data_IF_837915006124
#
_entry.id   IF_837915006124
#
_cell.length_a   1.000
_cell.length_b   1.000
_cell.length_c   1.000
_cell.angle_alpha   90.00
_cell.angle_beta   90.00
_cell.angle_gamma   90.00
#
_symmetry.space_group_name_H-M   'P 1'
#
loop_
_entity.id
_entity.type
_entity.pdbx_description
1 polymer ?
#
# COMPACT_ATOMS: atom_id res chain seq x y z
N UNK A 1 32.96 -8.32 -12.13
CA UNK A 1 32.37 -7.62 -12.69
C UNK A 1 32.90 -8.31 -12.89
N UNK A 2 32.19 -8.31 -12.40
CA UNK A 2 31.98 -8.33 -12.99
C UNK A 2 31.57 -8.31 -12.78
N UNK A 3 31.20 -8.17 -12.39
CA UNK A 3 31.05 -8.06 -13.11
C UNK A 3 30.75 -7.86 -12.67
N UNK A 4 30.67 -7.67 -11.80
CA UNK A 4 30.42 -7.76 -12.64
C UNK A 4 30.53 -7.42 -12.09
N UNK A 5 30.11 -7.07 -11.57
CA UNK A 5 29.66 -7.30 -12.34
C UNK A 5 29.68 -7.07 -12.40
N UNK A 6 30.12 -7.31 -12.37
CA UNK A 6 29.99 -6.89 -12.94
C UNK A 6 29.54 -7.17 -12.62
N UNK A 7 29.19 -7.20 -12.08
CA UNK A 7 28.92 -6.92 -12.70
C UNK A 7 28.26 -6.48 -11.97
N UNK A 8 28.69 -6.56 -11.55
CA UNK A 8 28.16 -5.91 -11.76
C UNK A 8 27.54 -5.73 -11.17
N UNK A 9 27.26 -5.39 -11.43
CA UNK A 9 25.97 -5.18 -12.05
C UNK A 9 26.30 -4.96 -11.70
N UNK A 10 26.18 -5.24 -12.40
CA UNK A 10 25.40 -6.17 -12.09
C UNK A 10 25.00 -6.19 -11.05
N UNK A 11 25.06 -6.71 -11.53
CA UNK A 11 24.83 -7.17 -11.00
C UNK A 11 24.28 -7.17 -10.65
N UNK A 12 23.48 -6.91 -10.53
CA UNK A 12 23.03 -6.93 -10.52
C UNK A 12 21.63 -6.57 -10.63
N UNK A 13 21.06 -6.80 -11.12
CA UNK A 13 19.77 -6.70 -11.97
C UNK A 13 18.50 -7.58 -12.28
N UNK A 14 18.87 -9.17 -11.71
CA UNK A 14 18.00 -10.43 -11.94
C UNK A 14 17.54 -9.94 -10.21
N UNK A 15 18.13 -9.27 -8.94
CA UNK A 15 17.31 -9.55 -7.70
C UNK A 15 16.60 -8.03 -7.84
N UNK A 16 16.75 -7.65 -8.88
CA UNK A 16 15.34 -6.32 -9.30
C UNK A 16 14.35 -6.96 -9.64
N UNK A 17 14.71 -7.66 -10.80
CA UNK A 17 13.36 -8.28 -11.25
C UNK A 17 12.82 -9.71 -10.42
N UNK A 18 13.41 -10.31 -9.75
CA UNK A 18 12.80 -11.09 -8.78
C UNK A 18 11.84 -10.48 -7.42
N UNK A 19 12.96 -9.23 -7.57
CA UNK A 19 11.48 -8.39 -6.12
C UNK A 19 10.62 -7.10 -6.88
N UNK A 20 9.96 -7.73 -8.27
CA UNK A 20 9.64 -6.29 -8.84
C UNK A 20 7.76 -7.04 -8.33
N UNK A 21 7.06 -6.14 -7.79
CA UNK A 21 5.92 -5.90 -7.60
C UNK A 21 4.91 -5.84 -8.81
N UNK A 22 3.92 -6.48 -8.62
CA UNK A 22 2.95 -6.67 -9.73
C UNK A 22 1.76 -5.55 -9.41
N UNK A 23 1.15 -5.01 -10.45
CA UNK A 23 0.27 -4.14 -9.76
C UNK A 23 -1.05 -4.66 -9.40
N UNK A 24 -1.52 -6.07 -10.36
CA UNK A 24 -2.42 -7.38 -10.14
C UNK A 24 -2.35 -7.96 -8.99
N UNK A 25 -1.04 -7.95 -7.94
CA UNK A 25 -1.01 -8.80 -7.12
C UNK A 25 -1.13 -7.70 -5.90
N UNK A 26 -1.06 -6.34 -6.08
CA UNK A 26 -1.32 -5.31 -4.79
C UNK A 26 -2.85 -4.86 -5.39
N UNK A 27 -3.31 -5.05 -6.63
CA UNK A 27 -5.31 -4.42 -6.44
C UNK A 27 -5.73 -4.94 -5.60
N UNK A 28 -5.17 -6.79 -6.05
CA UNK A 28 -5.84 -8.01 -5.25
C UNK A 28 -6.34 -7.48 -3.83
N UNK A 29 -4.69 -8.00 -3.26
CA UNK A 29 -5.02 -7.18 -2.21
C UNK A 29 -5.61 -6.23 -1.58
N UNK A 30 -6.07 -4.75 -2.25
CA UNK A 30 -6.67 -3.65 -1.94
C UNK A 30 -8.22 -4.47 -2.08
N UNK A 31 -8.76 -5.04 -2.98
CA UNK A 31 -9.95 -5.81 -3.05
C UNK A 31 -10.19 -6.29 -1.73
N UNK A 32 -9.63 -6.84 -0.89
CA UNK A 32 -9.74 -7.81 0.30
C UNK A 32 -10.10 -7.07 1.50
N UNK A 33 -9.84 -5.65 0.92
CA UNK A 33 -9.92 -4.75 2.36
C UNK A 33 -11.09 -4.03 2.26
N UNK A 34 -12.02 -4.76 3.26
CA UNK A 34 -13.37 -3.96 3.37
C UNK A 34 -13.51 -2.76 3.60
N UNK A 35 -15.09 -1.99 3.03
CA UNK A 35 -15.60 -0.79 3.89
C UNK A 35 -15.30 -0.86 5.56
N UNK A 36 -14.81 0.57 6.39
CA UNK A 36 -14.62 0.53 7.42
C UNK A 36 -13.10 -0.01 7.87
N UNK A 37 -12.53 -0.53 7.04
CA UNK A 37 -11.44 -0.89 7.52
C UNK A 37 -10.10 -0.58 6.93
N UNK A 38 -8.79 -0.27 7.27
CA UNK A 38 -7.69 -0.03 6.37
C UNK A 38 -6.35 -1.43 6.54
N UNK A 39 -5.55 -0.83 5.66
CA UNK A 39 -4.43 -1.51 5.63
C UNK A 39 -3.43 -0.36 5.69
N UNK A 40 -1.98 -0.90 6.14
CA UNK A 40 -0.84 0.24 5.84
C UNK A 40 -0.06 -0.52 4.74
N UNK A 41 0.79 0.76 3.97
CA UNK A 41 1.86 0.49 2.71
C UNK A 41 2.48 -0.33 3.42
N UNK A 42 2.75 -1.24 4.42
CA UNK A 42 3.99 -1.95 5.32
C UNK A 42 3.36 -3.07 5.34
N UNK A 43 2.13 -3.52 5.60
CA UNK A 43 1.09 -4.33 5.42
C UNK A 43 1.24 -4.86 4.00
N UNK A 44 0.54 -4.11 2.82
CA UNK A 44 0.47 -4.89 2.04
C UNK A 44 2.16 -5.47 1.51
N UNK A 45 3.13 -4.57 1.45
CA UNK A 45 4.68 -4.85 1.58
C UNK A 45 4.93 -6.37 1.85
N UNK A 46 4.84 -6.63 3.29
CA UNK A 46 5.65 -7.46 3.94
C UNK A 46 4.01 -9.03 3.26
N UNK A 47 2.93 -8.56 3.02
CA UNK A 47 2.34 -9.47 2.73
C UNK A 47 2.52 -10.07 0.80
N UNK A 48 3.55 -9.07 0.25
CA UNK A 48 3.84 -9.82 -1.01
C UNK A 48 5.32 -10.10 -1.05
N UNK A 49 6.03 -9.95 0.37
CA UNK A 49 6.98 -10.78 0.55
C UNK A 49 8.11 -10.28 0.39
N UNK A 50 8.08 -9.07 0.36
CA UNK A 50 9.20 -7.51 0.49
C UNK A 50 8.75 -6.26 1.54
N UNK A 51 8.89 -7.01 2.23
CA UNK A 51 8.91 -5.78 3.84
C UNK A 51 8.82 -4.47 3.46
N UNK A 52 10.31 -4.01 2.39
CA UNK A 52 10.62 -3.01 2.76
C UNK A 52 10.08 -2.42 1.32
N UNK A 53 8.93 -2.55 0.92
CA UNK A 53 8.77 -2.31 -0.31
C UNK A 53 7.66 -1.21 -0.44
N UNK A 54 7.61 -0.56 0.91
CA UNK A 54 6.03 0.11 1.23
C UNK A 54 6.52 1.56 0.08
N UNK A 55 7.75 2.21 -0.10
CA UNK A 55 7.31 3.46 -1.07
C UNK A 55 6.96 2.94 -2.80
N UNK A 56 6.96 1.58 -3.15
CA UNK A 56 7.05 1.16 -4.09
C UNK A 56 5.66 1.19 -4.20
N UNK A 57 5.10 0.04 -2.84
CA UNK A 57 3.36 0.04 -2.98
C UNK A 57 2.73 1.16 -3.27
N UNK A 58 3.30 2.49 -2.39
CA UNK A 58 2.69 3.86 -2.83
C UNK A 58 2.89 4.91 -4.52
N UNK A 59 3.46 3.91 -5.24
CA UNK A 59 4.24 4.44 -6.19
C UNK A 59 2.89 3.45 -7.34
N UNK A 60 2.65 2.71 -6.84
CA UNK A 60 1.52 1.75 -7.46
C UNK A 60 0.04 2.28 -7.19
N UNK A 61 -0.14 2.09 -6.09
CA UNK A 61 -1.50 2.86 -5.46
C UNK A 61 -1.91 4.36 -6.56
N UNK A 62 -0.56 5.08 -6.32
CA UNK A 62 -0.84 6.29 -6.96
C UNK A 62 -1.43 6.11 -8.49
N UNK A 63 -0.94 4.94 -8.99
CA UNK A 63 -1.68 4.93 -10.67
C UNK A 63 -2.33 4.24 -10.71
N UNK A 64 -3.75 3.52 -9.89
CA UNK A 64 -4.84 2.63 -9.67
C UNK A 64 -5.80 3.93 -10.92
N UNK A 65 -6.42 2.93 -11.80
CA UNK A 65 -7.25 3.67 -12.17
C UNK A 65 -8.49 3.36 -12.50
N UNK A 66 -8.66 2.54 -11.27
CA UNK A 66 -10.38 2.63 -10.68
C UNK A 66 -10.28 3.30 -9.45
N UNK A 67 -9.92 4.35 -9.15
CA UNK A 67 -10.32 4.32 -7.10
C UNK A 67 -11.72 4.27 -7.20
N UNK A 68 -11.71 4.10 -6.13
CA UNK A 68 -12.97 3.54 -5.50
C UNK A 68 -12.99 2.00 -5.13
N UNK A 69 -13.18 1.65 -6.50
CA UNK A 69 -13.99 0.57 -7.01
C UNK A 69 -12.52 -0.18 -6.16
N UNK A 70 -11.57 -0.04 -6.94
CA UNK A 70 -10.38 -0.86 -6.17
C UNK A 70 -9.51 0.25 -4.53
N UNK A 71 -10.32 0.24 -3.56
CA UNK A 71 -9.65 0.67 -2.89
C UNK A 71 -8.53 1.42 -1.73
N UNK A 72 -7.91 2.14 -2.95
CA UNK A 72 -6.66 2.69 -2.08
C UNK A 72 -6.61 3.75 -1.71
N UNK A 73 -7.98 3.96 -1.38
CA UNK A 73 -8.04 4.82 -0.01
C UNK A 73 -8.35 4.39 1.54
N UNK A 74 -8.03 3.17 0.96
CA UNK A 74 -8.34 2.50 2.33
C UNK A 74 -6.50 1.61 3.29
N UNK A 75 -5.93 2.32 1.89
CA UNK A 75 -4.17 2.22 2.75
C UNK A 75 -3.85 3.60 3.08
N UNK A 76 -3.34 3.31 4.48
CA UNK A 76 -2.69 4.75 5.10
C UNK A 76 -1.63 4.27 5.85
N UNK A 77 -0.66 5.26 6.59
CA UNK A 77 0.35 5.38 7.14
C UNK A 77 0.52 4.18 8.37
N UNK A 78 1.94 3.76 8.69
CA UNK A 78 1.47 2.85 10.12
C UNK A 78 1.16 3.56 10.86
N UNK A 79 1.18 4.79 11.06
CA UNK A 79 0.49 5.73 12.33
C UNK A 79 -0.72 5.72 12.20
N UNK A 80 -1.29 5.73 11.36
CA UNK A 80 -2.91 5.94 11.80
C UNK A 80 -3.17 7.34 10.91
N UNK A 81 -1.82 8.17 9.96
CA UNK A 81 -2.41 8.74 9.21
C UNK A 81 -2.87 8.62 8.34
N UNK A 82 -3.57 9.49 7.32
CA UNK A 82 -3.98 9.23 6.33
C UNK A 82 -3.32 9.26 5.04
N UNK A 83 -1.99 9.20 5.15
CA UNK A 83 -1.13 9.63 3.91
C UNK A 83 -2.02 10.15 2.92
N UNK A 84 -0.81 10.38 1.25
CA UNK A 84 -1.19 10.38 0.39
C UNK A 84 -2.67 10.17 -0.18
N UNK A 85 -2.84 10.80 -1.17
CA UNK A 85 -3.81 9.91 -2.32
C UNK A 85 -4.01 10.90 -3.51
N UNK A 86 -4.28 10.03 -4.55
CA UNK A 86 -4.31 11.07 -6.27
C UNK A 86 -5.18 12.25 -6.08
N UNK A 87 -6.58 12.08 -5.11
CA UNK A 87 -7.21 12.92 -5.37
C UNK A 87 -6.99 13.92 -4.03
N UNK A 88 -5.60 13.98 -3.06
CA UNK A 88 -5.28 14.74 -1.76
C UNK A 88 -5.93 14.09 -0.69
N UNK A 89 -5.35 14.09 0.20
CA UNK A 89 -6.03 13.69 1.56
C UNK A 89 -7.05 13.33 1.96
N UNK A 90 -7.42 15.04 1.62
CA UNK A 90 -8.59 15.61 2.43
C UNK A 90 -9.56 14.59 1.58
N UNK A 91 -9.80 14.50 0.43
CA UNK A 91 -10.66 13.25 0.04
C UNK A 91 -10.56 12.31 0.45
N UNK A 92 -9.63 11.84 0.77
CA UNK A 92 -9.14 10.15 1.15
C UNK A 92 -9.63 10.10 2.55
N UNK A 93 -9.32 11.21 3.14
CA UNK A 93 -10.07 11.57 4.46
C UNK A 93 -11.31 11.06 4.77
N UNK A 94 -12.12 12.03 3.96
CA UNK A 94 -13.49 12.10 3.32
C UNK A 94 -14.00 10.63 3.12
N UNK A 95 -13.55 10.39 2.57
CA UNK A 95 -14.03 8.93 2.02
C UNK A 95 -13.95 7.39 3.29
N UNK A 96 -12.79 7.86 3.72
CA UNK A 96 -13.07 6.80 4.95
C UNK A 96 -13.71 7.21 6.09
N UNK A 97 -14.20 8.49 6.33
CA UNK A 97 -15.03 8.92 7.03
C UNK A 97 -16.76 8.21 6.68
N UNK A 98 -16.54 8.49 5.92
CA UNK A 98 -18.02 7.76 4.71
C UNK A 98 -17.80 5.95 5.38
N UNK A 99 -17.15 5.57 5.26
CA UNK A 99 -17.00 4.09 5.71
C UNK A 99 -17.54 3.85 7.16
N UNK A 100 -17.17 5.14 7.68
CA UNK A 100 -17.37 4.29 9.33
C UNK A 100 -15.70 5.07 10.20
N UNK A 101 -14.70 4.96 9.36
CA UNK A 101 -13.65 5.58 9.61
C UNK A 101 -13.78 6.49 10.64
N UNK A 102 -13.61 6.47 11.83
CA UNK A 102 -13.25 8.07 13.03
C UNK A 102 -11.77 8.38 13.09
N UNK A 103 -11.60 9.70 13.17
CA UNK A 103 -10.34 10.48 13.40
C UNK A 103 -10.33 11.18 14.40
N UNK A 104 -9.36 11.45 15.44
CA UNK A 104 -8.85 11.70 16.56
C UNK A 104 -7.99 12.55 15.90
N UNK A 105 -8.15 14.26 15.77
CA UNK A 105 -7.49 15.00 14.49
C UNK A 105 -7.06 14.50 13.51
N UNK A 106 -5.55 14.17 13.50
CA UNK A 106 -4.88 13.45 12.32
C UNK A 106 -5.19 12.30 12.23
N UNK A 107 -5.32 11.68 13.43
CA UNK A 107 -4.40 9.75 13.68
C UNK A 107 -6.21 8.70 13.72
N UNK A 108 -6.33 8.10 13.18
CA UNK A 108 -7.08 6.78 12.89
C UNK A 108 -7.84 6.68 14.30
N UNK A 109 -8.72 6.85 14.61
CA UNK A 109 -9.33 6.53 16.40
C UNK A 109 -9.70 4.73 16.16
N UNK A 110 -9.00 4.16 17.36
CA UNK A 110 -8.96 2.45 17.50
C UNK A 110 -8.57 1.80 16.50
N UNK A 111 -7.54 2.95 16.15
CA UNK A 111 -6.37 1.97 14.51
C UNK A 111 -6.01 0.83 14.56
N UNK A 112 -6.00 0.25 15.63
CA UNK A 112 -5.92 -1.48 15.99
C UNK A 112 -6.93 -2.13 15.65
N UNK A 113 -8.11 -1.70 15.79
CA UNK A 113 -9.23 -2.23 15.60
C UNK A 113 -9.79 -2.28 13.96
N UNK A 114 -9.15 -1.34 13.49
CA UNK A 114 -10.12 -1.14 12.04
C UNK A 114 -8.96 -1.41 11.20
N UNK A 115 -7.91 -1.83 11.28
CA UNK A 115 -6.46 -2.82 10.65
C UNK A 115 -6.45 -4.14 10.29
N UNK A 116 -6.57 -3.97 9.25
CA UNK A 116 -6.66 -5.31 8.92
C UNK A 116 -5.14 -5.70 7.95
N UNK A 117 -5.01 -6.90 7.79
CA UNK A 117 -3.64 -7.66 7.55
C UNK A 117 -4.14 -8.46 6.03
N UNK A 118 -4.05 -7.99 5.11
CA UNK A 118 -4.61 -8.78 3.94
C UNK A 118 -3.44 -9.67 3.54
N UNK A 119 -3.53 -10.68 2.61
CA UNK A 119 -2.97 -12.15 2.39
C UNK A 119 -2.99 -12.56 1.05
N UNK A 120 -1.51 -12.86 0.52
CA UNK A 120 -1.83 -13.01 -0.67
C UNK A 120 -2.19 -14.58 -1.23
N UNK A 121 -2.88 -14.97 -1.74
CA UNK A 121 -3.42 -16.12 -1.99
C UNK A 121 -2.29 -17.26 -2.33
#
# INVERSE_FOLDING_TARGET
MNKNREKGLIYYNENLTQNTIKYSDVYDLLLKIPAGKVSTYGDLAKALGNPLASREIGRILGRNPNPVKVPCHRVVMSDGKVGGYAYGSDRKRELLEKEGISFDNEIISDFKKVRVYPQKQ
#
